data_IF_739202853404
#
_entry.id   IF_739202853404
#
_cell.length_a   1.000
_cell.length_b   1.000
_cell.length_c   1.000
_cell.angle_alpha   90.00
_cell.angle_beta   90.00
_cell.angle_gamma   90.00
#
_symmetry.space_group_name_H-M   'P 1'
#
loop_
_entity.id
_entity.type
_entity.pdbx_description
1 polymer ?
#
# COMPACT_ATOMS: atom_id res chain seq x y z
N UNK A 1 5.67 -4.18 -18.76
CA UNK A 1 7.30 -4.66 -18.37
C UNK A 1 7.28 -3.94 -16.74
N UNK A 2 6.98 -5.18 -15.86
CA UNK A 2 6.96 -5.28 -14.49
C UNK A 2 8.78 -5.64 -13.73
N UNK A 3 8.95 -5.08 -13.31
CA UNK A 3 10.42 -5.23 -13.33
C UNK A 3 9.97 -6.13 -12.10
N UNK A 4 9.95 -7.89 -12.00
CA UNK A 4 10.12 -8.70 -10.34
C UNK A 4 11.31 -7.91 -9.82
N UNK A 5 11.21 -7.08 -9.24
CA UNK A 5 11.94 -5.77 -8.02
C UNK A 5 12.31 -8.16 -7.09
N UNK A 6 13.28 -8.71 -7.34
CA UNK A 6 13.52 -10.11 -6.87
C UNK A 6 14.24 -9.54 -5.22
N UNK A 7 13.67 -10.35 -4.59
CA UNK A 7 13.74 -10.54 -2.71
C UNK A 7 15.30 -11.18 -2.68
N UNK A 8 16.41 -10.50 -2.68
CA UNK A 8 17.73 -10.76 -2.43
C UNK A 8 18.07 -10.58 -0.58
N UNK A 9 19.53 -11.65 -0.10
CA UNK A 9 19.95 -11.09 0.85
C UNK A 9 20.17 -9.35 1.04
N UNK A 10 20.70 -8.65 -0.19
CA UNK A 10 20.79 -7.58 0.00
C UNK A 10 20.07 -6.42 -0.41
N UNK A 11 18.22 -6.84 -0.25
CA UNK A 11 17.42 -6.40 -0.65
C UNK A 11 15.87 -6.84 -0.47
N UNK A 12 15.28 -6.27 0.26
CA UNK A 12 13.82 -6.77 0.65
C UNK A 12 12.88 -5.91 0.02
N UNK A 13 12.33 -6.02 -0.63
CA UNK A 13 11.05 -4.90 -0.93
C UNK A 13 9.69 -6.22 -1.01
N UNK A 14 8.71 -5.02 -0.46
CA UNK A 14 7.42 -5.52 0.34
C UNK A 14 6.72 -4.39 -0.24
N UNK A 15 5.64 -5.17 -1.32
CA UNK A 15 4.83 -4.23 -2.18
C UNK A 15 3.50 -4.30 -1.71
N UNK A 16 2.70 -3.52 -0.99
CA UNK A 16 0.98 -3.53 -0.33
C UNK A 16 0.61 -3.29 -2.00
N UNK A 17 -0.17 -4.55 -2.44
CA UNK A 17 -0.89 -3.99 -3.83
C UNK A 17 -1.89 -3.45 -2.86
N UNK A 18 -2.87 -2.59 -3.89
CA UNK A 18 -3.85 -1.82 -4.17
C UNK A 18 -4.58 -3.32 -3.65
N UNK A 19 -5.67 -3.58 -2.85
CA UNK A 19 -6.12 -4.89 -2.89
C UNK A 19 -7.51 -5.05 -4.52
N UNK A 20 -8.08 -5.99 -4.28
CA UNK A 20 -9.61 -6.17 -5.36
C UNK A 20 -9.91 -5.10 -5.72
N UNK A 21 -10.37 -4.42 -4.13
CA UNK A 21 -11.23 -3.51 -4.67
C UNK A 21 -10.83 -1.55 -5.24
N UNK A 22 -9.62 -1.92 -5.17
CA UNK A 22 -9.31 -0.54 -6.27
C UNK A 22 -9.49 -1.15 -7.84
N UNK A 23 -9.30 -2.06 -8.28
CA UNK A 23 -9.81 -2.45 -9.67
C UNK A 23 -11.49 -2.58 -9.87
N UNK A 24 -12.08 -3.01 -8.94
CA UNK A 24 -13.58 -2.48 -9.04
C UNK A 24 -13.89 -1.08 -8.52
N UNK A 25 -13.09 -0.03 -7.93
CA UNK A 25 -13.85 1.31 -7.48
C UNK A 25 -13.09 1.53 -9.51
N UNK A 26 -11.92 1.99 -9.77
CA UNK A 26 -11.83 1.97 -11.25
C UNK A 26 -12.54 1.60 -12.22
N UNK A 27 -13.26 0.64 -12.22
CA UNK A 27 -14.41 -0.38 -13.10
C UNK A 27 -15.62 0.74 -13.01
N UNK A 28 -16.33 0.75 -11.95
CA UNK A 28 -16.55 1.70 -11.17
C UNK A 28 -17.06 3.03 -11.78
N UNK A 29 -16.34 3.93 -11.52
CA UNK A 29 -16.14 4.77 -12.15
C UNK A 29 -15.50 5.08 -13.27
N UNK A 30 -15.31 4.36 -14.38
CA UNK A 30 -15.32 4.27 -16.03
C UNK A 30 -16.54 4.20 -16.37
N UNK A 31 -17.34 3.16 -15.64
CA UNK A 31 -18.92 2.92 -16.02
C UNK A 31 -19.68 3.75 -15.78
N UNK A 32 -19.74 4.51 -14.18
CA UNK A 32 -20.48 6.01 -13.88
C UNK A 32 -20.05 7.35 -15.15
N UNK A 33 -18.88 7.31 -15.37
CA UNK A 33 -18.82 8.24 -16.33
C UNK A 33 -19.23 7.97 -17.41
N UNK A 34 -19.27 6.74 -17.99
CA UNK A 34 -20.02 6.16 -19.49
C UNK A 34 -21.54 6.57 -19.34
N UNK A 35 -22.15 6.36 -18.32
CA UNK A 35 -23.53 6.58 -17.97
C UNK A 35 -23.73 8.18 -18.26
N UNK A 36 -23.09 9.04 -17.41
CA UNK A 36 -23.21 10.54 -17.44
C UNK A 36 -22.87 11.14 -18.17
N UNK A 37 -21.88 10.55 -19.50
CA UNK A 37 -21.76 11.07 -20.85
C UNK A 37 -22.97 10.74 -21.64
N UNK A 38 -23.47 9.49 -21.40
CA UNK A 38 -24.63 8.91 -22.40
C UNK A 38 -26.36 9.34 -22.67
N UNK A 39 -26.34 10.22 -20.35
CA UNK A 39 -27.54 10.84 -19.89
C UNK A 39 -27.14 12.10 -20.67
N UNK A 40 -26.39 12.81 -20.62
CA UNK A 40 -25.66 14.28 -21.18
C UNK A 40 -26.23 14.39 -22.36
N UNK A 41 -26.00 13.32 -23.26
CA UNK A 41 -25.99 13.25 -25.19
C UNK A 41 -27.49 13.60 -25.28
N UNK A 42 -28.42 12.86 -24.29
CA UNK A 42 -30.02 13.10 -24.38
C UNK A 42 -30.24 14.07 -23.56
N UNK A 43 -29.77 15.28 -23.62
CA UNK A 43 -30.41 16.51 -23.26
C UNK A 43 -30.85 16.47 -21.69
N UNK A 44 -30.85 15.18 -21.01
CA UNK A 44 -31.53 15.22 -19.77
C UNK A 44 -30.70 16.51 -18.49
N UNK A 45 -31.07 16.97 -18.05
CA UNK A 45 -30.65 17.76 -16.87
C UNK A 45 -29.91 16.90 -15.73
N UNK A 46 -30.89 16.03 -15.64
CA UNK A 46 -30.21 14.66 -14.59
C UNK A 46 -28.71 14.28 -14.51
N UNK A 47 -28.07 14.62 -15.89
CA UNK A 47 -26.64 14.46 -16.40
C UNK A 47 -25.91 15.16 -16.40
N UNK A 48 -26.22 16.08 -15.93
CA UNK A 48 -24.97 16.85 -14.97
C UNK A 48 -25.00 16.56 -13.66
N UNK A 49 -26.35 16.40 -12.92
CA UNK A 49 -26.25 15.90 -11.54
C UNK A 49 -25.36 14.45 -11.62
N UNK A 50 -25.00 14.00 -12.28
CA UNK A 50 -24.38 12.49 -12.37
C UNK A 50 -23.23 12.76 -12.58
N UNK A 51 -22.79 13.57 -13.87
CA UNK A 51 -21.37 14.52 -14.10
C UNK A 51 -20.77 14.97 -12.76
N UNK A 52 -21.49 15.97 -12.09
CA UNK A 52 -20.93 16.35 -11.00
C UNK A 52 -20.67 15.53 -10.07
N UNK A 53 -21.84 14.21 -9.28
CA UNK A 53 -21.47 13.05 -8.83
C UNK A 53 -20.38 12.38 -8.86
N UNK A 54 -19.49 12.27 -9.91
CA UNK A 54 -18.33 11.64 -10.57
C UNK A 54 -17.20 12.28 -9.81
N UNK A 55 -17.55 13.55 -8.72
CA UNK A 55 -16.40 13.92 -7.67
C UNK A 55 -16.07 13.02 -6.81
N UNK A 56 -17.32 12.46 -6.40
CA UNK A 56 -17.58 11.08 -5.24
C UNK A 56 -16.62 10.10 -5.61
N UNK A 57 -16.73 9.09 -6.96
CA UNK A 57 -15.98 8.05 -6.67
C UNK A 57 -14.90 8.68 -7.03
N UNK A 58 -13.86 9.69 -7.80
CA UNK A 58 -12.87 10.16 -8.18
C UNK A 58 -11.94 9.96 -6.88
N UNK A 59 -13.13 10.56 -5.37
CA UNK A 59 -12.35 11.03 -3.96
C UNK A 59 -11.85 9.73 -3.76
N UNK A 60 -12.73 8.40 -4.07
CA UNK A 60 -12.79 7.43 -3.30
C UNK A 60 -11.28 6.45 -4.25
N UNK A 61 -11.33 6.73 -5.49
CA UNK A 61 -9.67 6.60 -6.55
C UNK A 61 -8.40 7.07 -5.74
N UNK A 62 -8.89 8.23 -4.84
CA UNK A 62 -7.91 9.22 -4.33
C UNK A 62 -7.01 8.32 -3.17
N UNK A 63 -7.87 7.94 -2.55
CA UNK A 63 -7.44 6.92 -0.78
C UNK A 63 -6.90 5.68 -0.97
N UNK A 64 -7.11 5.14 -2.44
CA UNK A 64 -6.32 3.55 -2.50
C UNK A 64 -4.70 3.96 -3.07
N UNK A 65 -4.44 3.35 -1.75
CA UNK A 65 -2.74 4.02 -1.30
C UNK A 65 -2.29 2.59 -1.98
N UNK A 66 -1.07 3.04 -2.82
CA UNK A 66 0.04 1.85 -2.86
C UNK A 66 1.36 1.89 -2.04
N UNK A 67 1.45 1.13 -1.13
CA UNK A 67 2.49 1.27 -0.80
C UNK A 67 3.64 0.48 -0.36
N UNK A 68 5.33 0.82 -0.62
CA UNK A 68 5.93 -0.02 -1.29
C UNK A 68 7.69 0.12 -0.36
N UNK A 69 7.20 -0.64 0.67
CA UNK A 69 8.72 -0.58 1.59
C UNK A 69 9.72 -1.23 0.96
N UNK A 70 11.05 -0.88 0.96
CA UNK A 70 12.01 -1.17 0.46
C UNK A 70 13.42 -1.58 1.87
N UNK A 71 13.99 -2.31 1.83
CA UNK A 71 15.04 -2.64 2.68
C UNK A 71 16.11 -3.01 2.27
N UNK A 72 16.97 -1.94 2.00
CA UNK A 72 18.10 -1.73 1.48
C UNK A 72 19.77 -1.97 2.22
N UNK A 73 20.32 -3.00 1.85
CA UNK A 73 21.42 -3.65 3.24
C UNK A 73 22.87 -2.89 2.74
N UNK A 74 22.93 -2.27 1.67
CA UNK A 74 24.04 -1.88 0.76
C UNK A 74 23.89 -0.45 0.71
N UNK A 75 22.89 0.29 0.58
CA UNK A 75 22.61 1.51 1.07
C UNK A 75 22.09 1.87 2.54
N UNK A 76 22.12 1.00 3.37
CA UNK A 76 21.71 0.95 4.55
C UNK A 76 20.55 1.66 5.04
N UNK A 77 19.69 1.49 4.14
CA UNK A 77 18.80 2.44 3.89
C UNK A 77 16.96 1.45 3.78
N UNK A 78 16.26 2.14 4.86
CA UNK A 78 14.56 1.79 4.51
C UNK A 78 14.14 2.65 3.58
N UNK A 79 13.71 2.60 2.74
CA UNK A 79 13.12 3.34 1.98
C UNK A 79 11.11 3.04 2.13
N UNK A 80 9.68 4.00 2.41
CA UNK A 80 8.79 3.93 2.22
C UNK A 80 8.30 4.92 1.37
N UNK A 81 7.94 3.81 0.11
CA UNK A 81 7.24 4.78 -1.05
C UNK A 81 5.58 4.44 -0.90
N UNK A 82 4.71 5.63 -1.03
CA UNK A 82 3.50 5.67 -0.44
C UNK A 82 3.15 6.36 -2.22
N UNK A 83 2.75 5.58 -2.90
CA UNK A 83 1.84 5.97 -4.41
C UNK A 83 0.08 6.42 -4.50
N UNK A 84 -0.26 7.38 -4.69
CA UNK A 84 -1.79 7.02 -4.97
C UNK A 84 -2.54 7.47 -6.00
N UNK A 85 -3.02 7.77 -6.48
CA UNK A 85 -3.65 8.60 -8.23
C UNK A 85 -2.77 9.45 -8.47
N UNK A 86 -2.62 10.43 -7.21
CA UNK A 86 -2.40 11.92 -7.61
C UNK A 86 -1.06 12.28 -7.36
N UNK A 87 -0.22 11.29 -6.18
CA UNK A 87 1.23 11.78 -6.24
C UNK A 87 2.00 10.59 -5.79
N UNK A 88 3.26 10.96 -5.74
CA UNK A 88 4.11 9.76 -4.92
C UNK A 88 4.99 10.66 -3.41
N UNK A 89 4.68 9.87 -2.38
CA UNK A 89 5.23 10.42 -1.06
C UNK A 89 6.35 9.50 -0.71
N UNK A 90 7.61 9.68 -0.80
CA UNK A 90 9.38 8.58 -0.40
C UNK A 90 9.47 9.36 1.11
N UNK A 91 9.72 8.15 1.94
CA UNK A 91 10.29 8.94 3.26
C UNK A 91 11.62 7.65 3.29
N UNK A 92 12.32 8.00 3.68
CA UNK A 92 14.14 7.72 3.79
C UNK A 92 14.46 7.33 5.07
N UNK A 93 14.41 6.13 5.81
CA UNK A 93 15.19 6.05 7.56
C UNK A 93 16.36 5.63 7.33
N UNK A 94 17.65 5.84 8.62
CA UNK A 94 18.45 4.59 8.08
C UNK A 94 18.15 3.46 8.77
N UNK A 95 18.30 2.49 8.05
CA UNK A 95 18.41 1.03 8.48
C UNK A 95 18.79 0.69 9.87
N UNK A 96 19.72 1.18 10.87
CA UNK A 96 20.43 1.14 11.93
C UNK A 96 19.04 1.64 13.06
N UNK A 97 18.07 2.45 12.61
CA UNK A 97 17.09 3.36 13.40
C UNK A 97 16.05 2.39 12.93
N UNK A 98 15.66 0.85 12.39
CA UNK A 98 14.13 -0.14 12.00
C UNK A 98 14.58 -0.83 12.94
N UNK A 99 13.80 -1.34 13.82
CA UNK A 99 13.69 -2.17 14.95
C UNK A 99 12.52 -3.04 14.15
N UNK A 100 12.83 -4.46 15.41
CA UNK A 100 11.93 -5.51 14.91
C UNK A 100 10.42 -5.66 14.39
N UNK A 101 10.44 -5.76 13.90
CA UNK A 101 8.70 -6.21 13.21
C UNK A 101 7.93 -6.85 14.11
N UNK A 102 6.83 -6.46 14.59
CA UNK A 102 6.00 -6.91 15.40
C UNK A 102 4.37 -7.28 14.83
N UNK A 103 3.42 -8.00 15.09
CA UNK A 103 2.01 -8.04 14.53
C UNK A 103 1.63 -7.68 15.98
N UNK A 104 0.59 -6.87 15.21
CA UNK A 104 -0.23 -6.22 16.23
C UNK A 104 -1.79 -6.80 15.71
N UNK A 105 -2.86 -6.80 16.86
CA UNK A 105 -4.28 -6.85 15.90
C UNK A 105 -4.79 -5.03 15.38
N UNK A 106 -5.53 -5.11 14.40
CA UNK A 106 -5.94 -4.19 14.05
C UNK A 106 -7.25 -3.45 15.24
N UNK A 107 -6.96 -2.46 15.11
CA UNK A 107 -7.85 -1.70 16.39
C UNK A 107 -9.31 -0.86 15.74
N UNK A 108 -10.70 -1.81 16.31
CA UNK A 108 -12.03 -1.68 15.73
C UNK A 108 -12.24 -2.68 15.12
N UNK A 109 -11.50 -3.68 13.98
CA UNK A 109 -11.81 -4.91 13.45
C UNK A 109 -11.42 -6.54 14.22
N UNK A 110 -12.12 -7.30 13.57
CA UNK A 110 -12.18 -8.72 13.91
C UNK A 110 -10.89 -9.13 14.61
N UNK A 111 -10.54 -9.81 15.59
CA UNK A 111 -9.47 -9.98 15.93
C UNK A 111 -8.65 -11.04 15.14
N UNK A 112 -8.95 -11.59 14.01
CA UNK A 112 -9.07 -12.73 13.01
C UNK A 112 -7.58 -11.26 12.05
N UNK A 113 -8.15 -10.55 11.88
CA UNK A 113 -7.30 -9.55 11.22
C UNK A 113 -5.79 -8.64 11.97
N UNK A 114 -5.02 -9.16 10.91
CA UNK A 114 -3.56 -8.45 11.82
C UNK A 114 -2.71 -7.15 11.14
N UNK A 115 -2.00 -6.72 11.52
CA UNK A 115 -1.46 -6.19 10.89
C UNK A 115 0.25 -6.03 11.13
N UNK A 116 1.14 -5.68 10.43
CA UNK A 116 2.49 -6.06 10.56
C UNK A 116 2.94 -4.45 10.73
N UNK A 117 3.72 -4.17 12.09
CA UNK A 117 4.19 -3.03 12.46
C UNK A 117 5.69 -3.07 12.71
N UNK A 118 6.46 -2.02 12.43
CA UNK A 118 7.83 -1.54 12.34
C UNK A 118 8.37 -0.44 12.99
N UNK A 119 9.37 -0.04 13.97
CA UNK A 119 9.24 1.07 14.27
C UNK A 119 10.57 1.77 13.68
N UNK A 120 10.77 3.06 13.04
CA UNK A 120 11.90 3.15 12.89
C UNK A 120 11.85 5.12 12.35
N UNK A 121 13.06 5.19 13.24
CA UNK A 121 13.51 6.81 13.56
C UNK A 121 12.21 7.52 14.36
N UNK A 122 11.92 6.09 15.88
CA UNK A 122 11.00 6.91 17.12
C UNK A 122 9.85 6.61 16.18
N UNK A 123 9.48 6.42 14.90
CA UNK A 123 7.74 6.15 14.19
C UNK A 123 7.20 4.84 14.88
N UNK A 124 5.87 4.35 14.51
CA UNK A 124 5.63 3.36 14.32
C UNK A 124 5.13 2.97 12.91
N UNK A 125 5.50 2.95 12.41
CA UNK A 125 5.71 1.86 10.91
C UNK A 125 4.28 1.31 10.52
N UNK A 126 4.11 1.56 9.47
CA UNK A 126 2.74 0.01 8.88
C UNK A 126 3.18 -0.52 8.52
N UNK A 127 3.79 -1.52 8.39
CA UNK A 127 4.19 -2.42 6.64
C UNK A 127 2.97 -2.70 6.08
N UNK A 128 1.93 -3.49 6.57
CA UNK A 128 0.89 -4.23 6.22
C UNK A 128 -0.36 -4.53 7.29
N UNK A 129 -1.30 -4.71 6.47
CA UNK A 129 -2.33 -4.16 7.04
C UNK A 129 -3.70 -5.24 6.66
N UNK A 130 -4.35 -5.67 7.38
CA UNK A 130 -5.93 -6.18 7.06
C UNK A 130 -5.17 -7.69 6.44
N UNK A 131 -4.43 -7.61 6.94
CA UNK A 131 -3.63 -9.85 6.87
C UNK A 131 -4.02 -11.01 7.84
N UNK A 132 -4.41 -11.91 7.29
CA UNK A 132 -4.75 -13.15 8.31
C UNK A 132 -3.37 -13.12 9.34
N UNK A 133 -4.00 -14.22 10.38
CA UNK A 133 -3.02 -14.32 11.38
C UNK A 133 -1.91 -14.81 10.71
N UNK A 134 -1.62 -15.99 10.12
CA UNK A 134 -0.92 -16.99 9.40
C UNK A 134 -0.06 -15.89 8.61
N UNK A 135 -0.64 -15.15 7.83
CA UNK A 135 0.30 -14.14 6.91
C UNK A 135 0.98 -13.05 7.14
N UNK A 136 0.98 -12.78 8.15
CA UNK A 136 1.23 -11.66 9.36
C UNK A 136 2.26 -12.27 10.01
N UNK A 137 2.08 -13.32 10.71
CA UNK A 137 3.20 -13.99 11.26
C UNK A 137 4.51 -14.32 10.20
N UNK A 138 3.93 -15.05 8.80
CA UNK A 138 5.11 -15.53 7.98
C UNK A 138 5.88 -13.77 7.26
N UNK A 139 5.17 -12.93 7.42
CA UNK A 139 5.64 -11.67 6.92
C UNK A 139 6.12 -11.05 8.05
N UNK A 140 6.18 -11.31 8.87
CA UNK A 140 6.87 -10.49 10.28
C UNK A 140 8.46 -11.08 10.52
N UNK A 141 8.19 -12.77 10.53
CA UNK A 141 9.59 -13.79 10.26
C UNK A 141 10.36 -13.73 9.21
N UNK A 142 9.58 -12.74 8.11
CA UNK A 142 10.34 -12.84 6.74
C UNK A 142 11.38 -11.23 6.85
N UNK A 143 10.24 -10.26 7.64
CA UNK A 143 11.46 -8.80 8.28
C UNK A 143 12.31 -9.38 8.71
N UNK A 144 11.86 -9.79 10.10
CA UNK A 144 12.84 -9.91 10.66
C UNK A 144 14.08 -10.88 10.46
N UNK A 145 13.82 -12.39 9.56
CA UNK A 145 15.09 -12.89 9.26
C UNK A 145 15.46 -12.30 8.29
N UNK A 146 15.48 -11.21 7.39
CA UNK A 146 16.11 -10.26 6.91
C UNK A 146 17.18 -9.79 7.91
N UNK A 147 16.53 -8.80 8.49
CA UNK A 147 17.07 -7.65 9.46
C UNK A 147 17.98 -8.67 10.26
N UNK A 148 17.61 -10.17 10.65
CA UNK A 148 18.86 -10.59 11.54
C UNK A 148 19.87 -11.17 10.63
N UNK A 149 19.45 -11.64 9.15
CA UNK A 149 20.99 -11.60 8.40
C UNK A 149 21.55 -11.06 8.32
N UNK A 150 21.62 -10.00 8.14
CA UNK A 150 23.07 -8.92 8.17
C UNK A 150 22.79 -8.56 6.70
N UNK A 151 23.50 -7.16 6.00
CA UNK A 151 24.13 -7.17 4.73
C UNK A 151 25.00 -8.37 4.69
N UNK A 152 25.23 -9.17 3.39
CA UNK A 152 25.98 -9.22 2.90
C UNK A 152 27.41 -9.30 3.20
N UNK A 153 28.22 -10.18 3.82
CA UNK A 153 29.67 -9.35 4.15
C UNK A 153 30.38 -9.14 2.49
N UNK A 154 31.08 -8.60 2.58
CA UNK A 154 31.76 -8.16 1.36
C UNK A 154 33.06 -8.96 1.53
#
# INVERSE_FOLDING_TARGET
>A
MADLVENSRGRLVIDQKPGKIAWFLGGFVIFWLYISIQTLRESDPIGGIFLAATALPLLFLSLVERQTLVFDATDRAFTITKRTVFGRKVKVFELGEVGRAKTTSVRGKDRRFKQVVLQAGGEEIIAARMLTKFKALQMMDQINGWLDSGPPKA
#
